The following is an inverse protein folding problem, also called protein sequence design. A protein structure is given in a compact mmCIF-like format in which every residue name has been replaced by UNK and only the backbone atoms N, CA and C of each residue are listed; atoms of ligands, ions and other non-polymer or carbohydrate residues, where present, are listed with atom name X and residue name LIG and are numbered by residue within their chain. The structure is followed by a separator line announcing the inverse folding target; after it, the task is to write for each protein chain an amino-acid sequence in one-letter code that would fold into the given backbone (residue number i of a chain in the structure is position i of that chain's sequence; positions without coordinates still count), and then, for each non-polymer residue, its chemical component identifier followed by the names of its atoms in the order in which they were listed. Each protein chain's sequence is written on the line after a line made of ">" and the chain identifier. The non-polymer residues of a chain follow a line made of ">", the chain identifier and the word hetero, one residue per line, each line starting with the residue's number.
data_IF_265179127598
#
_entry.id   IF_265179127598
#
_cell.length_a   1.000
_cell.length_b   1.000
_cell.length_c   1.000
_cell.angle_alpha   90.00
_cell.angle_beta   90.00
_cell.angle_gamma   90.00
#
_symmetry.space_group_name_H-M   'P 1'
#
loop_
_entity.id
_entity.type
_entity.pdbx_description
1 polymer ?
#
# COMPACT_ATOMS: atom_id res chain seq x y z
N UNK A 1 -31.87 3.40 6.86
CA UNK A 1 -32.01 2.87 7.83
C UNK A 1 -30.97 2.05 8.66
N UNK A 2 -29.65 2.25 9.24
CA UNK A 2 -28.48 1.17 9.52
C UNK A 2 -29.40 0.20 10.65
N UNK A 3 -28.40 -1.49 10.08
CA UNK A 3 -29.27 -2.16 11.04
C UNK A 3 -28.36 -1.98 12.60
N UNK A 4 -29.00 -2.51 13.34
CA UNK A 4 -28.24 -1.86 15.44
C UNK A 4 -27.43 -3.54 15.01
N UNK A 5 -26.18 -3.63 15.61
CA UNK A 5 -25.27 -4.87 15.60
C UNK A 5 -25.21 -5.08 17.46
N UNK A 6 -25.79 -6.16 17.45
CA UNK A 6 -25.23 -6.32 19.15
C UNK A 6 -23.89 -7.46 19.37
N UNK A 7 -23.94 -7.07 20.51
CA UNK A 7 -22.45 -7.98 21.31
C UNK A 7 -22.51 -9.37 21.73
N UNK A 8 -21.66 -9.78 20.52
CA UNK A 8 -21.65 -11.54 21.07
C UNK A 8 -21.32 -11.96 22.46
N UNK A 9 -20.93 -11.22 23.04
CA UNK A 9 -20.45 -11.45 24.30
C UNK A 9 -21.48 -10.87 25.99
N UNK A 10 -22.39 -9.98 25.54
CA UNK A 10 -22.76 -9.15 26.33
C UNK A 10 -24.10 -8.96 25.91
N UNK A 11 -24.54 -9.14 24.33
CA UNK A 11 -26.13 -9.19 24.03
C UNK A 11 -26.68 -7.66 24.16
N UNK A 12 -25.61 -6.56 24.63
CA UNK A 12 -25.58 -4.90 24.55
C UNK A 12 -25.69 -4.68 22.53
N UNK A 13 -26.23 -3.22 22.83
CA UNK A 13 -26.01 -2.86 21.26
C UNK A 13 -24.49 -2.41 21.14
N UNK A 14 -23.99 -2.65 20.19
CA UNK A 14 -22.99 -1.92 19.86
C UNK A 14 -22.91 -0.49 18.94
N UNK A 15 -24.17 0.42 18.43
CA UNK A 15 -24.33 1.72 18.51
C UNK A 15 -24.67 1.70 16.63
N UNK A 16 -24.27 2.04 16.08
CA UNK A 16 -25.02 2.85 14.63
C UNK A 16 -23.50 2.81 13.66
N UNK A 17 -23.91 2.26 12.55
CA UNK A 17 -22.69 1.88 11.60
C UNK A 17 -22.60 3.22 10.91
N UNK A 18 -21.58 3.74 11.04
CA UNK A 18 -20.73 5.06 9.99
C UNK A 18 -21.31 5.23 8.80
N UNK A 19 -21.55 6.27 8.26
CA UNK A 19 -21.64 6.47 6.80
C UNK A 19 -21.02 5.73 5.56
N UNK A 20 -19.98 6.05 5.82
CA UNK A 20 -18.71 5.10 5.51
C UNK A 20 -19.08 3.15 5.33
N UNK A 21 -20.11 2.93 6.20
CA UNK A 21 -20.34 1.80 6.77
C UNK A 21 -19.05 0.82 7.01
N UNK A 22 -18.37 1.50 7.76
CA UNK A 22 -17.10 0.64 8.94
C UNK A 22 -17.99 1.09 10.21
N UNK A 23 -17.43 0.57 11.38
CA UNK A 23 -17.47 0.98 12.79
C UNK A 23 -16.54 0.21 13.54
N UNK A 24 -15.38 1.10 14.33
CA UNK A 24 -14.90 0.20 15.52
C UNK A 24 -15.17 0.54 16.89
N UNK A 25 -15.66 -0.34 17.94
CA UNK A 25 -16.32 0.32 18.55
C UNK A 25 -16.01 -0.65 19.65
N UNK A 26 -15.87 0.05 21.03
CA UNK A 26 -15.45 -0.67 22.41
C UNK A 26 -16.45 -0.99 22.95
N UNK A 27 -17.14 -2.20 23.40
CA UNK A 27 -17.96 -2.73 23.84
C UNK A 27 -17.79 -1.79 25.17
N UNK A 28 -19.00 -0.94 25.99
CA UNK A 28 -19.10 -0.52 26.97
C UNK A 28 -19.26 -1.75 28.43
N UNK A 29 -19.66 -2.35 28.20
CA UNK A 29 -19.87 -3.86 29.23
C UNK A 29 -19.00 -4.67 29.21
N UNK A 30 -18.25 -5.26 28.18
CA UNK A 30 -17.11 -6.47 28.41
C UNK A 30 -16.15 -5.76 28.03
N UNK A 31 -15.61 -4.63 27.44
CA UNK A 31 -14.12 -3.60 26.85
C UNK A 31 -13.54 -4.63 25.79
N UNK A 32 -14.38 -5.16 25.18
CA UNK A 32 -13.54 -6.03 24.22
C UNK A 32 -13.82 -5.10 22.92
N UNK A 33 -12.92 -4.86 21.82
CA UNK A 33 -13.30 -4.22 20.41
C UNK A 33 -13.30 -5.25 19.71
N UNK A 34 -14.64 -4.21 18.79
CA UNK A 34 -15.06 -4.77 17.48
C UNK A 34 -15.06 -3.67 16.82
N UNK A 35 -14.91 -4.31 15.46
CA UNK A 35 -15.04 -3.80 13.96
C UNK A 35 -15.83 -4.45 13.39
N UNK A 36 -17.14 -3.44 12.92
CA UNK A 36 -17.88 -4.07 11.78
C UNK A 36 -17.61 -3.35 10.39
N UNK A 37 -18.25 -4.28 9.41
CA UNK A 37 -17.86 -3.83 8.27
C UNK A 37 -19.37 -4.22 7.86
N UNK A 38 -20.33 -3.06 6.73
CA UNK A 38 -21.68 -3.28 6.28
C UNK A 38 -20.92 -2.71 5.01
N UNK A 39 -22.06 -3.83 4.44
CA UNK A 39 -21.95 -3.05 2.80
C UNK A 39 -23.35 -4.55 2.11
N UNK A 40 -23.33 -4.26 0.62
CA UNK A 40 -23.68 -4.66 -0.32
C UNK A 40 -23.18 -6.27 -1.09
N UNK A 41 -23.64 -7.74 -1.01
CA UNK A 41 -22.60 -8.74 -1.32
C UNK A 41 -22.76 -8.72 -2.99
N UNK A 42 -20.96 -8.01 -3.36
CA UNK A 42 -20.72 -8.24 -5.21
C UNK A 42 -20.99 -9.20 -5.49
N UNK A 43 -20.20 -10.23 -5.22
CA UNK A 43 -19.64 -11.41 -5.32
C UNK A 43 -19.62 -12.98 -4.07
N UNK A 44 -19.74 -13.94 -4.56
CA UNK A 44 -19.87 -15.40 -3.94
C UNK A 44 -18.91 -16.05 -4.31
N UNK A 45 -18.13 -16.43 -3.80
CA UNK A 45 -17.17 -17.93 -4.12
C UNK A 45 -16.99 -18.84 -3.06
N UNK A 46 -17.17 -20.13 -3.21
CA UNK A 46 -16.66 -21.52 -2.00
C UNK A 46 -16.06 -22.32 -3.08
N UNK A 47 -15.18 -23.11 -2.27
CA UNK A 47 -14.56 -24.24 -2.54
C UNK A 47 -14.30 -25.28 -1.43
N UNK A 48 -14.44 -26.24 -1.93
CA UNK A 48 -14.27 -27.47 -0.71
C UNK A 48 -13.03 -28.02 -0.98
N UNK A 49 -11.92 -28.37 0.28
CA UNK A 49 -10.55 -28.58 0.42
C UNK A 49 -10.71 -29.85 1.38
N UNK A 50 -9.95 -31.17 1.03
CA UNK A 50 -9.85 -31.74 2.10
C UNK A 50 -8.83 -31.61 2.73
N UNK A 51 -9.03 -31.87 4.17
CA UNK A 51 -8.09 -31.43 5.27
C UNK A 51 -7.51 -32.97 5.72
N UNK A 52 -8.17 -34.19 5.90
CA UNK A 52 -7.40 -35.27 5.72
C UNK A 52 -8.28 -35.99 5.23
N UNK A 53 -7.55 -36.83 4.33
CA UNK A 53 -8.00 -37.79 3.87
C UNK A 53 -7.65 -39.14 3.39
N UNK A 54 -7.90 -40.06 4.28
CA UNK A 54 -7.75 -41.17 4.74
C UNK A 54 -7.88 -42.06 3.29
N UNK A 55 -8.75 -42.47 3.18
CA UNK A 55 -9.43 -43.51 1.88
C UNK A 55 -10.80 -42.96 1.60
N UNK A 56 -11.08 -43.44 0.66
CA UNK A 56 -12.86 -43.62 -0.20
C UNK A 56 -13.79 -43.87 1.07
N UNK A 57 -13.36 -44.80 1.67
CA UNK A 57 -14.22 -45.99 2.90
C UNK A 57 -14.13 -45.45 4.03
N UNK A 58 -13.08 -44.47 4.80
CA UNK A 58 -13.18 -43.87 6.04
C UNK A 58 -14.08 -41.97 5.90
N UNK A 59 -14.37 -41.59 7.15
CA UNK A 59 -14.57 -39.97 7.35
C UNK A 59 -13.98 -39.25 6.73
N UNK A 60 -13.75 -38.60 5.99
CA UNK A 60 -12.82 -37.61 5.63
C UNK A 60 -13.30 -36.04 6.18
N UNK A 61 -12.37 -35.38 6.03
CA UNK A 61 -12.65 -33.99 7.12
C UNK A 61 -12.67 -32.97 5.83
N UNK A 62 -13.57 -32.29 5.29
CA UNK A 62 -13.62 -31.29 4.29
C UNK A 62 -13.54 -29.68 5.29
N UNK A 63 -13.05 -29.13 4.67
CA UNK A 63 -13.35 -27.54 5.04
C UNK A 63 -13.56 -26.64 3.56
N UNK A 64 -14.28 -26.08 4.25
CA UNK A 64 -15.42 -24.85 3.13
C UNK A 64 -14.35 -23.70 2.69
N UNK A 65 -13.78 -23.30 2.10
CA UNK A 65 -13.18 -22.16 1.84
C UNK A 65 -14.44 -20.94 0.88
N UNK A 66 -14.50 -20.08 1.89
CA UNK A 66 -15.53 -18.76 1.50
C UNK A 66 -15.10 -17.46 0.76
N UNK A 67 -15.43 -17.22 -0.35
CA UNK A 67 -14.68 -15.72 -0.94
C UNK A 67 -16.08 -14.98 -1.17
N UNK A 68 -15.88 -13.93 -0.08
CA UNK A 68 -17.31 -12.84 -0.37
C UNK A 68 -16.64 -11.47 -0.67
N UNK A 69 -17.28 -11.00 -1.58
CA UNK A 69 -17.17 -9.84 -2.37
C UNK A 69 -18.55 -8.94 -1.92
N UNK A 70 -17.84 -7.29 -1.26
CA UNK A 70 -18.44 -6.52 -0.58
C UNK A 70 -18.08 -5.56 -0.86
N UNK A 71 -19.55 -4.73 -1.87
CA UNK A 71 -19.17 -3.47 -1.53
C UNK A 71 -19.97 -2.46 -0.49
N UNK A 72 -18.97 -1.78 -0.16
CA UNK A 72 -19.14 -0.81 1.33
C UNK A 72 -19.96 0.17 0.63
N UNK A 73 -20.96 1.07 1.42
CA UNK A 73 -21.84 2.20 1.23
C UNK A 73 -20.50 3.51 0.46
N UNK A 74 -19.21 3.34 0.87
CA UNK A 74 -18.06 4.35 0.58
C UNK A 74 -17.80 3.57 -0.98
N UNK A 75 -18.52 3.02 -1.49
CA UNK A 75 -18.13 2.09 -3.06
C UNK A 75 -16.74 1.61 -2.85
N UNK A 76 -16.06 1.14 -1.58
CA UNK A 76 -14.81 0.52 -1.85
C UNK A 76 -15.18 -1.11 -1.55
N UNK A 77 -14.43 -1.91 -2.45
CA UNK A 77 -14.64 -3.02 -2.77
C UNK A 77 -13.92 -4.05 -1.50
N UNK A 78 -14.66 -5.00 -1.01
CA UNK A 78 -14.00 -5.77 0.25
C UNK A 78 -14.12 -7.10 -0.23
N UNK A 79 -12.81 -7.69 0.12
CA UNK A 79 -13.07 -8.89 -0.56
C UNK A 79 -12.63 -9.56 1.27
N UNK A 80 -13.74 -10.36 1.69
CA UNK A 80 -13.19 -11.69 2.64
C UNK A 80 -13.54 -13.23 2.24
N UNK A 81 -12.10 -13.64 2.40
CA UNK A 81 -12.11 -14.60 2.60
C UNK A 81 -12.26 -15.53 4.32
N UNK A 82 -12.82 -16.60 3.90
CA UNK A 82 -12.65 -17.48 5.32
C UNK A 82 -13.03 -18.74 5.46
N UNK A 83 -12.66 -19.69 6.05
CA UNK A 83 -13.50 -21.06 6.06
C UNK A 83 -14.30 -21.42 7.30
N UNK A 84 -14.88 -22.77 6.88
CA UNK A 84 -15.41 -23.04 7.72
C UNK A 84 -15.73 -24.91 7.75
N UNK A 85 -15.41 -25.68 8.90
CA UNK A 85 -15.69 -26.99 8.91
C UNK A 85 -16.63 -27.29 8.55
N UNK A 86 -16.81 -28.36 7.92
CA UNK A 86 -17.83 -29.43 7.83
C UNK A 86 -18.79 -29.61 6.22
N UNK A 87 -19.19 -30.71 5.74
CA UNK A 87 -20.25 -30.42 4.74
C UNK A 87 -21.58 -29.38 4.41
N UNK A 88 -22.07 -29.57 5.82
CA UNK A 88 -23.47 -28.83 6.21
C UNK A 88 -23.39 -27.77 6.03
N UNK A 89 -22.25 -26.64 6.57
CA UNK A 89 -22.26 -25.38 6.93
C UNK A 89 -22.17 -24.37 5.91
N UNK A 90 -24.13 -24.24 5.29
CA UNK A 90 -23.75 -22.94 4.17
C UNK A 90 -24.13 -21.54 4.82
N UNK A 91 -23.28 -20.35 4.20
CA UNK A 91 -23.50 -18.99 5.30
C UNK A 91 -24.41 -19.02 4.06
N UNK A 92 -26.11 -18.19 4.40
CA UNK A 92 -27.12 -17.71 4.38
C UNK A 92 -26.50 -16.26 3.42
N UNK A 93 -25.99 -16.35 2.25
CA UNK A 93 -25.84 -14.95 1.82
C UNK A 93 -25.52 -15.23 -0.16
N UNK A 94 -26.65 -13.74 -0.69
CA UNK A 94 -26.78 -14.22 -1.56
C UNK A 94 -25.97 -12.97 -2.65
N UNK A 95 -26.24 -12.91 -3.62
CA UNK A 95 -26.05 -11.77 -4.49
C UNK A 95 -26.76 -10.66 -4.23
N UNK A 96 -26.45 -9.69 -4.06
CA UNK A 96 -26.89 -8.03 -3.66
C UNK A 96 -27.71 -8.08 -2.15
N UNK A 97 -27.17 -9.47 -1.54
CA UNK A 97 -27.76 -8.98 -0.44
C UNK A 97 -26.93 -8.30 0.80
N UNK A 98 -27.90 -7.53 1.73
CA UNK A 98 -27.10 -6.06 2.62
C UNK A 98 -26.66 -6.89 3.80
N UNK A 99 -25.20 -7.33 4.41
CA UNK A 99 -24.52 -8.23 5.04
C UNK A 99 -24.14 -7.15 6.26
N UNK A 100 -23.42 -7.46 7.19
CA UNK A 100 -22.56 -7.01 8.10
C UNK A 100 -21.87 -8.29 9.03
N UNK A 101 -20.50 -7.69 8.72
CA UNK A 101 -19.36 -8.71 8.98
C UNK A 101 -19.02 -8.06 10.53
N UNK A 102 -18.95 -9.08 11.76
CA UNK A 102 -18.83 -8.65 12.61
C UNK A 102 -17.28 -9.30 13.16
N UNK A 103 -16.12 -8.10 13.20
CA UNK A 103 -14.87 -8.46 13.64
C UNK A 103 -14.23 -8.67 15.33
N UNK A 104 -13.73 -9.22 15.39
CA UNK A 104 -12.85 -9.14 17.22
C UNK A 104 -11.74 -8.11 16.62
N UNK A 105 -11.23 -7.05 17.13
CA UNK A 105 -10.28 -6.31 16.76
C UNK A 105 -9.34 -6.72 18.19
N UNK A 106 -7.57 -6.17 17.45
CA UNK A 106 -6.55 -6.52 18.69
C UNK A 106 -5.73 -4.96 18.34
N UNK A 107 -6.26 -3.77 18.49
CA UNK A 107 -5.60 -2.62 18.26
C UNK A 107 -7.00 -1.77 17.24
N UNK A 108 -5.86 -1.63 16.46
CA UNK A 108 -6.49 -1.01 14.82
C UNK A 108 -7.01 -2.34 14.07
N UNK A 109 -5.93 -3.41 14.25
CA UNK A 109 -6.52 -4.27 12.93
C UNK A 109 -7.36 -5.90 13.32
N UNK A 110 -8.36 -5.91 12.30
CA UNK A 110 -9.43 -6.64 12.09
C UNK A 110 -8.87 -7.96 11.96
N UNK A 111 -8.98 -8.81 13.00
CA UNK A 111 -8.00 -9.88 13.45
C UNK A 111 -8.86 -11.42 13.50
N UNK A 112 -10.33 -11.17 13.19
CA UNK A 112 -10.96 -12.06 13.58
C UNK A 112 -12.60 -12.33 13.28
N UNK A 113 -13.45 -12.86 12.00
CA UNK A 113 -14.47 -12.73 11.64
C UNK A 113 -15.14 -13.47 13.14
N UNK A 114 -16.20 -13.00 13.63
CA UNK A 114 -17.13 -13.71 14.48
C UNK A 114 -18.22 -14.44 14.49
N UNK A 115 -19.18 -13.21 13.51
CA UNK A 115 -20.34 -13.36 12.80
C UNK A 115 -20.45 -12.86 11.35
N UNK A 116 -21.19 -13.51 10.34
CA UNK A 116 -21.79 -12.77 9.46
C UNK A 116 -23.72 -12.69 9.35
N UNK A 117 -24.21 -11.58 9.34
CA UNK A 117 -25.51 -10.93 9.69
C UNK A 117 -25.54 -10.46 8.47
N UNK A 118 -26.88 -11.30 7.71
CA UNK A 118 -27.66 -10.95 6.59
C UNK A 118 -29.06 -10.19 6.93
N UNK A 119 -28.91 -8.91 6.71
CA UNK A 119 -29.99 -7.94 7.03
C UNK A 119 -31.58 -8.31 6.11
N UNK A 120 -31.25 -8.38 4.64
CA UNK A 120 -31.83 -9.30 3.91
C UNK A 120 -32.79 -10.50 4.34
N UNK A 121 -32.43 -11.12 4.74
CA UNK A 121 -32.96 -12.58 5.10
C UNK A 121 -33.50 -12.46 6.24
N UNK A 122 -32.58 -11.68 7.15
CA UNK A 122 -32.46 -11.61 9.14
C UNK A 122 -32.04 -12.67 9.61
N UNK A 123 -30.80 -13.48 9.08
CA UNK A 123 -30.52 -14.42 9.31
C UNK A 123 -28.55 -14.18 9.90
N UNK A 124 -29.03 -14.35 10.96
CA UNK A 124 -26.92 -14.53 11.07
C UNK A 124 -26.57 -15.77 11.68
N UNK A 125 -25.13 -15.98 10.54
CA UNK A 125 -24.59 -16.99 11.11
C UNK A 125 -23.48 -16.61 12.31
N UNK A 126 -23.16 -17.40 12.68
CA UNK A 126 -22.01 -17.24 14.01
C UNK A 126 -21.26 -17.90 13.19
N UNK A 127 -19.80 -17.71 13.60
CA UNK A 127 -18.99 -18.86 12.51
C UNK A 127 -18.24 -19.87 14.22
N UNK A 128 -18.78 -20.88 13.49
CA UNK A 128 -18.11 -21.88 14.36
C UNK A 128 -17.14 -21.27 15.49
N UNK A 129 -16.73 -21.49 16.55
CA UNK A 129 -15.48 -21.30 17.55
C UNK A 129 -15.14 -22.70 17.45
N UNK A 130 -13.55 -22.26 16.39
CA UNK A 130 -12.79 -23.19 16.92
C UNK A 130 -11.40 -22.92 16.90
N UNK A 131 -10.91 -21.95 17.93
CA UNK A 131 -9.66 -21.78 18.40
C UNK A 131 -9.49 -21.97 19.87
N UNK A 132 -9.22 -23.10 20.21
CA UNK A 132 -8.46 -23.39 21.63
C UNK A 132 -6.93 -22.11 21.35
N UNK A 133 -7.21 -21.18 21.87
CA UNK A 133 -6.07 -20.29 22.27
C UNK A 133 -4.83 -21.08 22.39
N UNK A 134 -3.53 -20.32 21.99
CA UNK A 134 -2.28 -21.35 22.27
C UNK A 134 -1.62 -21.84 23.33
N UNK A 135 -2.55 -21.12 24.50
CA UNK A 135 -2.75 -21.78 25.95
C UNK A 135 -3.31 -22.88 26.09
N UNK A 136 -4.59 -23.36 25.36
CA UNK A 136 -5.51 -24.32 25.82
C UNK A 136 -4.81 -25.22 24.77
N UNK A 137 -4.60 -24.97 23.43
CA UNK A 137 -3.63 -25.97 22.51
C UNK A 137 -2.34 -26.89 23.57
N UNK A 138 -1.65 -26.31 24.34
CA UNK A 138 -0.37 -26.45 25.15
C UNK A 138 -0.90 -27.35 26.17
N UNK A 139 -2.74 -27.34 26.95
CA UNK A 139 -2.88 -27.82 28.41
C UNK A 139 -3.66 -29.34 27.38
N UNK A 140 -4.04 -29.01 26.00
CA UNK A 140 -4.50 -30.72 25.43
C UNK A 140 -3.25 -31.32 25.22
N UNK A 141 -2.22 -30.86 24.78
CA UNK A 141 -0.89 -31.74 24.41
C UNK A 141 -0.31 -31.79 25.98
N UNK A 142 -0.23 -31.44 26.98
CA UNK A 142 0.38 -31.90 28.36
C UNK A 142 -0.59 -32.97 28.46
N UNK A 143 -2.57 -32.77 28.55
CA UNK A 143 -2.98 -33.85 29.32
C UNK A 143 -3.06 -35.16 27.92
N UNK A 144 -2.85 -34.94 26.97
CA UNK A 144 -2.57 -35.94 25.98
C UNK A 144 -1.43 -37.20 25.74
N UNK A 145 0.16 -36.14 26.59
CA UNK A 145 1.15 -36.85 26.78
C UNK A 145 1.07 -37.66 27.93
N UNK A 146 0.39 -37.11 29.30
CA UNK A 146 0.31 -37.61 30.52
C UNK A 146 -1.03 -39.13 30.39
N UNK A 147 -1.63 -39.06 29.86
CA UNK A 147 -2.60 -39.96 29.31
C UNK A 147 -1.84 -40.99 28.27
N UNK A 148 -0.90 -40.89 27.89
CA UNK A 148 -0.13 -41.78 26.48
C UNK A 148 1.09 -42.57 27.44
N UNK A 149 1.28 -41.96 28.61
CA UNK A 149 2.57 -42.24 29.26
C UNK A 149 1.65 -43.18 30.48
N UNK A 150 0.99 -42.63 31.06
CA UNK A 150 0.42 -43.77 31.87
C UNK A 150 -0.44 -45.25 31.27
N UNK A 151 -1.31 -44.86 29.79
CA UNK A 151 -1.40 -46.18 29.20
C UNK A 151 -0.35 -47.37 28.52
N UNK A 152 1.24 -46.28 28.15
CA UNK A 152 2.07 -47.27 27.83
C UNK A 152 2.84 -48.28 29.30
N UNK A 153 2.62 -47.17 30.59
CA UNK A 153 3.31 -47.98 31.88
C UNK A 153 2.01 -49.22 32.31
N UNK A 154 0.65 -49.11 32.08
CA UNK A 154 -0.25 -49.84 32.33
C UNK A 154 -0.95 -50.88 31.53
N UNK A 155 -0.32 -50.83 30.52
CA UNK A 155 -1.10 -51.73 29.23
C UNK A 155 -0.60 -52.94 28.99
N UNK A 156 1.11 -53.07 28.91
CA UNK A 156 2.16 -54.17 29.04
C UNK A 156 2.16 -54.64 27.86
N UNK A 157 1.01 -53.90 26.98
CA UNK A 157 1.27 -54.13 25.30
C UNK A 157 3.01 -53.55 24.92
N UNK A 158 3.53 -54.01 23.76
CA UNK A 158 5.10 -53.10 23.60
C UNK A 158 4.91 -51.80 22.65
N UNK A 159 5.90 -51.39 23.67
CA UNK A 159 6.44 -50.14 24.03
C UNK A 159 6.09 -49.56 22.41
N UNK A 160 6.42 -49.70 21.10
CA UNK A 160 6.61 -49.90 20.00
C UNK A 160 5.57 -49.29 19.14
N UNK A 161 4.11 -50.14 19.70
CA UNK A 161 2.61 -50.22 18.98
C UNK A 161 1.96 -48.58 20.01
N UNK A 162 2.56 -48.75 21.09
CA UNK A 162 1.80 -47.22 21.78
C UNK A 162 2.08 -46.51 21.60
N UNK A 163 3.19 -45.90 21.05
CA UNK A 163 4.05 -44.55 20.40
C UNK A 163 3.93 -44.41 19.13
N UNK A 164 3.66 -45.64 17.98
CA UNK A 164 3.37 -45.48 17.40
C UNK A 164 1.91 -45.04 17.10
N UNK A 165 0.79 -45.94 17.76
CA UNK A 165 -0.80 -45.11 17.56
C UNK A 165 -0.67 -43.77 18.37
N UNK A 166 -0.01 -43.44 19.28
CA UNK A 166 0.52 -41.99 19.85
C UNK A 166 0.70 -41.03 18.85
N UNK A 167 2.15 -41.10 18.35
CA UNK A 167 2.74 -40.85 17.16
C UNK A 167 1.36 -39.93 16.29
N UNK A 168 0.50 -40.97 15.70
CA UNK A 168 -0.49 -40.95 14.60
C UNK A 168 -1.49 -39.85 15.20
N UNK A 169 -2.04 -40.39 15.99
CA UNK A 169 -3.09 -39.53 17.05
C UNK A 169 -2.26 -37.98 16.95
N UNK A 170 -1.10 -37.85 17.27
CA UNK A 170 -0.17 -36.48 17.32
C UNK A 170 -0.61 -35.58 16.28
N UNK A 171 -0.04 -36.78 15.14
CA UNK A 171 -0.08 -35.90 14.05
C UNK A 171 -1.39 -35.30 13.36
N UNK A 172 -2.50 -36.21 13.32
CA UNK A 172 -4.04 -36.20 13.29
C UNK A 172 -4.28 -34.11 13.81
N UNK A 173 -3.81 -34.65 15.16
CA UNK A 173 -4.78 -33.60 16.24
C UNK A 173 -4.16 -32.69 15.52
N UNK A 174 -2.56 -32.07 15.55
CA UNK A 174 -1.83 -30.99 14.65
C UNK A 174 -2.15 -30.29 13.20
N UNK A 175 -2.09 -31.30 12.16
CA UNK A 175 -3.15 -31.20 10.88
C UNK A 175 -4.42 -30.75 11.22
N UNK A 176 -5.25 -31.20 12.40
CA UNK A 176 -6.56 -30.72 12.46
C UNK A 176 -6.57 -29.59 13.02
N UNK A 177 -5.76 -29.37 13.89
CA UNK A 177 -5.82 -27.51 14.57
C UNK A 177 -4.91 -26.50 13.75
N UNK A 178 -3.89 -27.21 13.37
CA UNK A 178 -3.68 -25.89 11.76
C UNK A 178 -4.42 -25.61 10.97
N UNK A 179 -6.06 -26.98 10.78
CA UNK A 179 -6.42 -26.40 9.54
C UNK A 179 -7.65 -26.29 10.40
N UNK A 180 -8.13 -26.07 11.74
CA UNK A 180 -9.19 -25.45 12.38
C UNK A 180 -8.75 -24.20 12.57
N UNK A 181 -7.16 -23.88 12.63
CA UNK A 181 -7.28 -22.28 12.49
C UNK A 181 -8.23 -21.78 11.29
N UNK A 182 -9.16 -21.49 10.97
CA UNK A 182 -9.79 -20.89 10.57
C UNK A 182 -9.33 -19.57 9.94
N UNK A 183 -8.89 -19.45 8.80
CA UNK A 183 -8.50 -18.51 8.31
C UNK A 183 -9.21 -17.35 7.94
N UNK A 184 -9.73 -16.75 8.78
CA UNK A 184 -10.06 -15.40 8.09
C UNK A 184 -8.83 -14.43 7.92
N UNK A 185 -8.31 -14.22 6.24
CA UNK A 185 -7.49 -13.83 6.39
C UNK A 185 -7.17 -12.38 7.04
N UNK A 186 -6.47 -11.71 7.92
CA UNK A 186 -6.32 -10.17 8.18
C UNK A 186 -6.96 -9.54 7.07
N UNK A 187 -7.92 -8.81 7.67
CA UNK A 187 -8.25 -7.73 6.97
C UNK A 187 -7.28 -6.53 6.90
N UNK A 188 -6.12 -6.42 6.27
CA UNK A 188 -5.08 -5.64 6.29
C UNK A 188 -6.07 -4.01 6.42
N UNK A 189 -5.85 -3.21 7.28
CA UNK A 189 -6.21 -2.13 7.37
C UNK A 189 -6.08 -1.52 6.28
N UNK A 190 -6.64 -0.41 6.08
CA UNK A 190 -6.70 0.66 4.85
C UNK A 190 -4.96 0.98 4.57
N UNK A 191 -4.47 0.93 6.04
CA UNK A 191 -3.13 2.28 6.36
C UNK A 191 -2.08 1.72 4.98
N UNK A 192 -1.87 0.48 4.51
CA UNK A 192 -1.24 -0.02 3.26
C UNK A 192 -1.58 1.03 2.00
N UNK A 193 -3.26 0.52 2.01
CA UNK A 193 -3.62 1.42 0.43
C UNK A 193 -3.60 2.88 0.90
N UNK A 194 -3.50 3.61 2.13
CA UNK A 194 -4.00 4.87 2.22
C UNK A 194 -2.06 5.18 2.21
N UNK A 195 -1.72 4.84 2.91
CA UNK A 195 0.29 4.99 2.51
C UNK A 195 0.30 4.85 1.18
N UNK A 196 0.10 4.32 0.12
CA UNK A 196 0.34 4.07 -0.84
C UNK A 196 -0.35 5.24 -1.93
N UNK A 197 -2.08 5.70 -1.17
CA UNK A 197 -2.37 6.72 -1.87
C UNK A 197 -1.80 8.21 -1.62
N UNK A 198 -1.75 8.37 -0.47
CA UNK A 198 -0.62 9.34 0.25
C UNK A 198 1.20 9.33 -0.92
N UNK A 199 1.53 8.49 -0.96
CA UNK A 199 3.11 8.25 -1.97
C UNK A 199 2.62 8.51 -3.39
N UNK A 200 1.87 8.07 -3.63
CA UNK A 200 1.21 8.48 -5.68
C UNK A 200 0.66 10.08 -5.84
N UNK A 201 0.34 10.36 -4.33
CA UNK A 201 -0.21 12.03 -4.63
C UNK A 201 1.23 12.93 -4.31
N UNK A 202 1.78 12.89 -3.27
CA UNK A 202 3.33 12.88 -3.10
C UNK A 202 4.00 12.85 -4.79
N UNK A 203 4.21 11.74 -5.62
CA UNK A 203 4.77 12.07 -6.64
C UNK A 203 4.13 12.70 -8.02
N UNK A 204 2.90 12.52 -7.71
CA UNK A 204 2.06 13.41 -8.51
C UNK A 204 2.09 14.81 -8.34
N UNK A 205 2.18 15.50 -7.40
CA UNK A 205 2.21 16.53 -6.98
C UNK A 205 4.46 17.04 -7.64
N UNK A 206 5.08 16.35 -7.39
CA UNK A 206 6.44 16.44 -7.55
C UNK A 206 6.41 16.49 -9.03
N UNK A 207 5.76 15.66 -9.81
CA UNK A 207 5.32 15.66 -11.23
C UNK A 207 4.59 17.19 -12.00
N UNK A 208 4.00 17.40 -11.22
CA UNK A 208 3.65 18.83 -11.45
C UNK A 208 4.52 20.22 -11.52
N UNK A 209 5.31 19.65 -10.23
CA UNK A 209 6.19 21.21 -9.93
C UNK A 209 7.15 21.00 -11.18
N UNK A 210 7.85 19.88 -11.17
CA UNK A 210 8.63 19.58 -12.55
C UNK A 210 8.35 19.94 -13.88
N UNK A 211 7.14 20.05 -13.98
CA UNK A 211 6.27 20.42 -14.87
C UNK A 211 6.45 21.78 -15.93
N UNK A 212 5.79 22.35 -14.15
CA UNK A 212 6.43 23.88 -14.37
C UNK A 212 7.77 24.66 -14.58
N UNK A 213 8.39 23.58 -13.66
CA UNK A 213 9.87 24.14 -13.44
C UNK A 213 10.53 23.91 -15.45
N UNK A 214 10.19 23.07 -15.73
CA UNK A 214 10.49 22.80 -17.17
C UNK A 214 9.75 24.40 -18.13
N UNK A 215 8.82 24.36 -18.19
CA UNK A 215 8.30 25.39 -18.81
C UNK A 215 8.97 26.38 -18.38
N UNK A 216 8.99 27.02 -17.00
CA UNK A 216 9.88 28.14 -16.50
C UNK A 216 11.16 28.19 -17.32
N UNK A 217 12.42 27.01 -17.38
CA UNK A 217 13.31 27.18 -18.41
C UNK A 217 13.37 27.28 -19.30
N UNK A 218 12.10 27.06 -19.95
CA UNK A 218 11.89 26.70 -22.01
C UNK A 218 12.05 28.39 -21.78
N UNK A 219 10.56 28.61 -21.43
CA UNK A 219 10.75 29.93 -21.50
C UNK A 219 11.80 30.95 -21.29
N UNK A 220 12.93 30.50 -20.35
CA UNK A 220 14.42 31.47 -20.13
C UNK A 220 14.80 31.22 -21.21
N UNK A 221 15.24 30.35 -21.82
CA UNK A 221 15.90 29.49 -23.22
C UNK A 221 15.77 30.61 -24.33
N UNK A 222 14.01 30.62 -24.06
CA UNK A 222 13.35 31.63 -25.33
C UNK A 222 13.88 33.24 -25.32
N UNK A 223 13.81 33.61 -24.23
CA UNK A 223 13.88 34.97 -23.83
C UNK A 223 15.44 35.29 -23.99
N UNK A 224 16.61 34.40 -23.32
CA UNK A 224 17.68 34.29 -23.73
C UNK A 224 18.42 34.23 -25.20
N UNK A 225 17.41 33.19 -26.05
CA UNK A 225 17.80 33.05 -27.56
C UNK A 225 17.23 34.73 -28.25
N UNK A 226 16.31 34.96 -27.89
CA UNK A 226 15.74 36.42 -28.31
C UNK A 226 17.09 37.68 -28.36
N UNK A 227 17.37 37.54 -26.93
CA UNK A 227 18.31 38.44 -26.49
C UNK A 227 19.74 38.23 -27.47
N UNK A 228 19.92 37.14 -27.92
CA UNK A 228 21.07 36.53 -28.68
C UNK A 228 21.04 37.45 -29.63
N UNK A 229 19.86 37.24 -30.72
CA UNK A 229 19.18 37.70 -31.83
C UNK A 229 19.61 39.44 -31.98
N UNK A 230 18.96 39.68 -30.81
CA UNK A 230 18.60 41.15 -30.67
C UNK A 230 20.64 41.85 -30.78
N UNK A 231 21.19 41.37 -29.96
CA UNK A 231 22.75 41.89 -29.43
C UNK A 231 23.58 41.60 -31.01
N UNK A 232 23.45 40.38 -31.30
CA UNK A 232 24.11 40.27 -32.88
C UNK A 232 23.81 41.12 -34.15
N UNK A 233 22.12 41.19 -34.06
CA UNK A 233 21.95 42.95 -34.80
C UNK A 233 22.42 43.98 -34.29
N UNK A 234 22.76 43.99 -33.54
CA UNK A 234 23.32 45.66 -32.56
C UNK A 234 24.21 45.55 -32.99
N UNK A 235 25.67 44.42 -32.64
CA UNK A 235 27.13 44.15 -33.22
C UNK A 235 27.00 44.19 -34.96
N UNK A 236 25.94 43.87 -35.59
CA UNK A 236 26.20 43.86 -37.10
C UNK A 236 26.41 45.84 -37.52
N UNK A 237 25.41 45.89 -36.90
CA UNK A 237 24.89 47.40 -37.04
C UNK A 237 26.29 48.50 -36.45
N UNK A 238 27.24 47.88 -35.97
CA UNK A 238 28.11 48.29 -35.31
C UNK A 238 28.86 48.53 -36.07
N UNK A 239 29.63 47.15 -36.50
CA UNK A 239 30.40 46.73 -37.74
C UNK A 239 30.12 47.32 -38.80
N UNK A 240 29.05 47.90 -38.97
CA UNK A 240 28.85 48.61 -40.91
C UNK A 240 28.97 49.49 -40.49
N UNK A 241 29.61 50.45 -39.40
CA UNK A 241 29.05 52.20 -39.12
C UNK A 241 31.09 52.24 -39.26
N UNK A 242 31.63 51.77 -38.35
CA UNK A 242 33.05 52.08 -37.88
C UNK A 242 33.59 51.26 -36.82
N UNK A 243 34.10 49.50 -37.09
CA UNK A 243 34.39 49.07 -36.31
C UNK A 243 35.52 49.14 -34.90
N UNK A 244 36.71 50.46 -35.30
CA UNK A 244 37.43 50.85 -34.15
C UNK A 244 36.79 51.89 -33.10
N UNK A 245 35.71 52.08 -33.53
CA UNK A 245 35.22 53.36 -32.84
C UNK A 245 34.40 51.91 -31.90
N UNK A 246 33.41 51.09 -32.30
CA UNK A 246 32.62 50.71 -31.41
C UNK A 246 33.91 49.18 -30.89
N UNK A 247 34.87 49.07 -31.03
CA UNK A 247 35.68 47.94 -30.53
C UNK A 247 35.67 47.39 -29.21
N UNK A 248 35.48 47.98 -28.52
CA UNK A 248 35.30 47.58 -26.75
C UNK A 248 33.51 47.34 -26.66
N UNK A 249 32.85 48.24 -27.33
CA UNK A 249 31.15 47.35 -26.96
C UNK A 249 30.89 46.37 -28.15
N UNK A 250 31.37 46.00 -28.79
CA UNK A 250 31.58 45.06 -29.61
C UNK A 250 32.13 43.47 -29.07
N UNK A 251 33.26 43.76 -28.67
CA UNK A 251 33.92 42.58 -27.29
C UNK A 251 32.78 42.51 -26.51
N UNK A 252 32.33 43.42 -25.84
CA UNK A 252 31.32 43.39 -24.36
C UNK A 252 30.01 42.34 -24.83
N UNK A 253 29.60 42.71 -26.00
CA UNK A 253 28.60 42.17 -27.02
C UNK A 253 28.83 40.55 -27.28
N UNK A 254 29.92 40.28 -27.48
CA UNK A 254 30.54 39.09 -28.17
C UNK A 254 30.92 38.30 -26.82
N UNK A 255 31.14 38.62 -25.64
CA UNK A 255 31.12 37.73 -23.72
C UNK A 255 29.72 37.96 -23.56
N UNK A 256 28.84 38.76 -23.99
CA UNK A 256 27.50 38.54 -23.49
C UNK A 256 26.92 36.79 -24.54
N UNK A 257 26.86 37.74 -25.28
CA UNK A 257 26.53 36.48 -26.29
C UNK A 257 26.95 35.12 -26.43
N UNK A 258 28.35 34.90 -25.87
CA UNK A 258 28.82 33.48 -25.17
C UNK A 258 28.66 32.84 -23.81
N UNK A 259 28.35 34.17 -22.87
CA UNK A 259 27.61 33.87 -21.46
C UNK A 259 26.04 33.31 -21.73
N UNK A 260 25.28 33.78 -22.51
CA UNK A 260 23.79 33.95 -22.91
C UNK A 260 23.54 32.37 -23.75
N UNK A 261 24.84 32.11 -24.61
CA UNK A 261 24.61 30.45 -24.83
C UNK A 261 24.94 29.54 -23.76
N UNK A 262 26.12 29.90 -23.46
CA UNK A 262 26.45 28.26 -22.39
C UNK A 262 25.36 28.69 -21.05
N UNK A 263 24.48 29.60 -20.50
CA UNK A 263 23.39 29.59 -20.16
C UNK A 263 21.98 28.84 -20.96
N UNK A 264 21.68 29.12 -22.01
CA UNK A 264 20.76 28.22 -22.82
C UNK A 264 20.91 26.54 -22.47
N UNK A 265 22.36 26.54 -23.28
CA UNK A 265 22.79 25.11 -23.05
C UNK A 265 22.49 24.49 -21.85
N UNK A 266 22.89 25.13 -20.76
CA UNK A 266 22.72 24.04 -19.43
C UNK A 266 21.11 24.27 -18.92
N UNK A 267 20.74 25.05 -19.38
CA UNK A 267 18.88 24.93 -19.15
C UNK A 267 18.14 24.04 -20.06
N UNK A 268 19.36 23.91 -21.37
CA UNK A 268 18.49 22.66 -21.64
C UNK A 268 19.17 21.09 -20.90
N UNK A 269 19.72 21.07 -20.91
CA UNK A 269 20.58 19.90 -20.06
C UNK A 269 19.61 19.69 -18.77
N UNK A 270 19.17 20.70 -17.85
CA UNK A 270 18.47 20.51 -16.91
C UNK A 270 16.92 20.11 -17.34
N UNK A 271 16.20 20.56 -18.56
CA UNK A 271 15.13 19.98 -19.03
C UNK A 271 15.01 18.78 -19.24
N UNK A 272 15.95 18.46 -19.75
CA UNK A 272 16.29 16.75 -20.28
C UNK A 272 16.42 15.79 -18.84
N UNK A 273 16.85 16.27 -17.92
CA UNK A 273 17.19 15.52 -17.04
C UNK A 273 15.87 15.54 -15.95
N UNK A 274 15.07 16.52 -15.71
CA UNK A 274 13.90 17.07 -15.20
C UNK A 274 12.59 16.16 -16.10
N UNK A 275 12.81 16.37 -17.52
CA UNK A 275 11.48 14.95 -18.30
C UNK A 275 12.31 13.58 -18.30
N UNK A 276 13.18 13.26 -17.99
CA UNK A 276 13.69 11.86 -17.65
C UNK A 276 13.17 11.64 -16.16
N UNK A 277 12.98 12.33 -15.00
CA UNK A 277 12.82 11.72 -14.14
C UNK A 277 11.36 12.38 -13.55
N UNK A 278 10.40 13.46 -14.77
CA UNK A 278 9.02 12.64 -15.16
C UNK A 278 8.40 11.58 -15.79
N UNK A 279 9.81 10.73 -16.39
CA UNK A 279 9.33 9.37 -16.75
C UNK A 279 9.34 8.64 -15.77
N UNK A 280 10.64 8.67 -15.26
CA UNK A 280 10.67 7.60 -13.79
C UNK A 280 9.35 7.47 -13.11
N UNK A 281 9.04 8.72 -12.86
CA UNK A 281 7.39 9.18 -11.92
C UNK A 281 6.78 8.68 -12.91
N UNK A 282 6.22 8.69 -14.06
CA UNK A 282 5.68 7.89 -15.18
C UNK A 282 5.46 6.07 -14.63
N UNK A 283 6.69 5.73 -14.71
CA UNK A 283 6.59 3.99 -14.60
C UNK A 283 6.29 3.96 -13.01
N UNK A 284 6.59 4.51 -12.11
CA UNK A 284 6.71 4.27 -10.61
C UNK A 284 5.19 3.99 -10.81
N UNK A 285 4.61 5.05 -10.89
CA UNK A 285 2.86 5.11 -11.03
C UNK A 285 2.20 3.99 -11.49
N UNK A 286 2.50 3.43 -12.69
CA UNK A 286 1.86 2.33 -13.90
C UNK A 286 2.49 1.02 -12.33
N UNK A 287 3.40 1.23 -12.26
CA UNK A 287 3.92 -0.43 -11.71
C UNK A 287 3.39 -0.39 -10.17
N UNK A 288 3.22 0.87 -9.30
CA UNK A 288 2.81 0.78 -8.24
C UNK A 288 1.59 -0.33 -8.01
N UNK A 289 0.49 -0.34 -9.15
CA UNK A 289 -0.33 -0.93 -9.50
C UNK A 289 -0.38 -2.57 -9.27
N UNK A 290 1.04 -2.55 -9.95
CA UNK A 290 1.38 -4.22 -10.41
C UNK A 290 2.66 -4.75 -8.86
N UNK A 291 2.82 -3.54 -8.09
CA UNK A 291 3.80 -4.41 -6.85
C UNK A 291 3.58 -5.07 -6.50
N UNK A 292 2.01 -5.67 -5.96
CA UNK A 292 1.93 -6.67 -5.13
C UNK A 292 1.89 -8.03 -5.82
N UNK A 293 2.38 -7.73 -7.10
CA UNK A 293 2.58 -9.51 -8.06
C UNK A 293 4.46 -9.42 -8.23
N UNK A 294 4.94 -8.08 -7.85
CA UNK A 294 6.64 -8.46 -8.12
C UNK A 294 7.49 -8.30 -6.66
N UNK A 295 8.33 -9.71 -6.69
CA UNK A 295 9.06 -9.34 -5.35
C UNK A 295 9.81 -8.21 -5.09
N UNK A 296 10.47 -7.57 -6.07
CA UNK A 296 11.28 -6.13 -5.87
C UNK A 296 11.26 -5.16 -5.69
N UNK A 297 9.74 -5.11 -5.61
CA UNK A 297 9.41 -3.53 -5.45
C UNK A 297 9.30 -2.78 -3.94
N UNK A 298 10.49 -2.57 -3.98
CA UNK A 298 11.13 -1.77 -2.38
C UNK A 298 11.94 -0.52 -3.05
N UNK A 299 11.28 0.27 -2.48
CA UNK A 299 11.79 1.93 -2.36
C UNK A 299 12.78 2.45 -3.65
N UNK A 300 11.75 2.42 -5.13
CA UNK A 300 12.17 2.94 -6.16
C UNK A 300 11.49 4.49 -5.97
N UNK A 301 10.54 5.18 -4.92
CA UNK A 301 10.13 6.06 -4.72
C UNK A 301 10.96 7.08 -3.77
N UNK A 302 11.81 6.52 -3.24
CA UNK A 302 13.01 6.99 -2.42
C UNK A 302 14.11 7.32 -3.15
N UNK A 303 14.15 6.88 -4.62
CA UNK A 303 15.17 7.32 -5.42
C UNK A 303 14.61 8.40 -6.10
N UNK A 304 13.84 8.25 -6.66
CA UNK A 304 13.36 9.25 -6.95
C UNK A 304 13.49 10.69 -6.55
N UNK A 305 12.59 10.99 -5.31
CA UNK A 305 12.88 11.86 -4.40
C UNK A 305 14.40 12.17 -4.33
N UNK A 306 15.27 11.14 -3.64
CA UNK A 306 16.42 11.93 -4.20
C UNK A 306 17.20 12.52 -4.86
N UNK A 307 16.66 11.89 -6.52
CA UNK A 307 17.50 12.64 -7.67
C UNK A 307 16.73 14.07 -7.68
N UNK A 308 15.49 14.02 -7.16
CA UNK A 308 14.77 15.64 -7.47
C UNK A 308 15.48 16.54 -6.73
N UNK A 309 16.16 15.97 -5.60
CA UNK A 309 16.60 16.93 -4.87
C UNK A 309 17.94 17.02 -5.11
N UNK A 310 18.46 16.41 -5.53
CA UNK A 310 19.76 16.46 -6.36
C UNK A 310 20.18 17.51 -7.59
N UNK A 311 18.58 16.91 -8.45
CA UNK A 311 18.56 18.45 -9.73
C UNK A 311 18.08 19.47 -9.05
N UNK A 312 17.71 19.90 -8.15
CA UNK A 312 17.31 21.17 -7.44
C UNK A 312 18.80 22.25 -6.68
N UNK A 313 19.69 20.81 -6.18
CA UNK A 313 20.76 21.51 -5.71
C UNK A 313 22.06 21.66 -6.60
N UNK A 314 21.93 20.94 -7.63
CA UNK A 314 22.54 21.47 -9.25
C UNK A 314 22.47 22.54 -9.45
N UNK A 315 20.79 22.87 -9.80
CA UNK A 315 20.22 24.07 -10.20
C UNK A 315 20.98 25.42 -8.78
N UNK A 316 20.73 25.64 -7.64
CA UNK A 316 20.97 26.62 -6.84
C UNK A 316 22.39 26.65 -6.56
N UNK A 317 23.21 25.81 -6.92
CA UNK A 317 24.79 26.08 -6.73
C UNK A 317 25.02 26.36 -8.06
N UNK A 318 24.27 26.37 -9.23
CA UNK A 318 24.43 27.56 -10.21
C UNK A 318 24.05 28.42 -10.93
N UNK A 319 22.58 28.37 -9.96
CA UNK A 319 22.89 30.34 -10.06
C UNK A 319 23.75 31.01 -8.82
N UNK A 320 24.13 30.66 -7.44
CA UNK A 320 24.98 31.19 -6.83
C UNK A 320 26.30 31.22 -7.62
N UNK A 321 26.73 30.68 -8.27
CA UNK A 321 27.95 30.55 -9.08
C UNK A 321 27.64 31.81 -10.09
N UNK A 322 26.65 31.98 -10.48
CA UNK A 322 26.22 33.13 -11.77
C UNK A 322 26.08 34.44 -10.86
N UNK A 323 25.63 34.27 -10.05
CA UNK A 323 25.61 35.88 -8.49
C UNK A 323 26.73 35.91 -8.43
N UNK A 324 27.82 35.28 -8.17
CA UNK A 324 29.44 35.63 -7.61
C UNK A 324 29.88 36.26 -8.83
N UNK A 325 30.08 35.09 -10.18
CA UNK A 325 30.43 36.21 -11.13
C UNK A 325 30.21 37.59 -11.83
N UNK A 326 28.38 37.73 -11.45
CA UNK A 326 27.94 39.24 -12.02
C UNK A 326 28.80 39.77 -10.94
N UNK A 327 28.74 39.74 -9.59
CA UNK A 327 29.20 41.00 -8.50
C UNK A 327 30.71 40.82 -8.28
N UNK A 328 31.48 40.06 -8.90
CA UNK A 328 32.97 40.43 -9.02
C UNK A 328 32.98 40.75 -10.17
N UNK A 329 31.91 40.90 -11.71
CA UNK A 329 31.96 41.34 -12.63
C UNK A 329 31.74 42.79 -12.61
N UNK A 330 31.12 43.30 -11.65
CA UNK A 330 30.62 44.80 -10.84
C UNK A 330 31.47 45.19 -9.91
N UNK A 331 32.40 44.69 -9.08
CA UNK A 331 33.93 45.11 -8.18
C UNK A 331 34.89 45.35 -9.39
N UNK A 332 35.04 44.52 -10.93
CA UNK A 332 36.09 44.69 -11.40
C UNK A 332 35.80 45.99 -12.14
N UNK A 333 33.99 46.46 -12.57
CA UNK A 333 33.84 47.54 -13.08
C UNK A 333 34.22 48.81 -11.98
N UNK A 334 33.86 48.90 -11.10
CA UNK A 334 34.09 49.88 -10.33
C UNK A 334 35.66 49.78 -9.88
N UNK A 335 36.72 49.28 -9.82
CA UNK A 335 38.05 48.88 -9.83
C UNK A 335 39.02 49.78 -11.22
N UNK A 336 38.11 49.66 -11.94
CA UNK A 336 38.71 50.21 -13.50
C UNK A 336 38.37 51.63 -14.04
N UNK A 337 37.00 52.18 -13.69
CA UNK A 337 36.58 53.28 -13.75
C UNK A 337 36.93 53.85 -12.78
#
# INVERSE_FOLDING_TARGET
>A
MFPSVRCPSCSRSLGQINTDGQLQIDCPACRRSYGIVYGKVSGRASRWEAVLYLTAKLPSLYKRRYELRITTPGRDLKVLKFSTLGRGDRVPVRLGDRISLLYAMRGSMMKKLISVSNHTVGKTYRLPRPIPTTGTTFRALSVLSIALFFCVRFSGYGFWLTTALGGIAFLVATRVMDNAELSTPELQPHDRQEARLIEERNLLGQKLLIQERVEALRQEGQENQSLIKQLRSLQEKMRRFDSQIYATRIQRIDRAVVLLQQRTQHDRDLVEQYEQTSRMIEIELETSYLADQLPDAHDFTGTILTKISELRSIEERNRHFRQELEANEEVRRLSLG
#
